data_IF_492835616308
#
_entry.id   IF_492835616308
#
_cell.length_a   1.000
_cell.length_b   1.000
_cell.length_c   1.000
_cell.angle_alpha   90.00
_cell.angle_beta   90.00
_cell.angle_gamma   90.00
#
_symmetry.space_group_name_H-M   'P 1'
#
loop_
_entity.id
_entity.type
_entity.pdbx_description
1 polymer ?
#
# COMPACT_ATOMS: atom_id res chain seq x y z
N UNK A 1 2.47 -22.61 8.18
CA UNK A 1 2.64 -21.36 8.24
C UNK A 1 1.25 -20.90 8.16
N UNK A 2 0.80 -19.81 9.59
CA UNK A 2 -0.22 -19.20 9.42
C UNK A 2 -0.54 -18.27 8.36
N UNK A 3 -2.01 -18.02 7.81
CA UNK A 3 -2.17 -17.13 7.07
C UNK A 3 -2.02 -15.54 7.46
N UNK A 4 -0.86 -14.36 6.86
CA UNK A 4 -1.07 -13.47 7.64
C UNK A 4 -2.51 -13.02 7.19
N UNK A 5 -3.18 -11.89 8.71
CA UNK A 5 -4.25 -11.00 8.62
C UNK A 5 -4.01 -9.79 7.32
N UNK A 6 -5.51 -9.53 6.87
CA UNK A 6 -5.16 -8.63 6.16
C UNK A 6 -4.54 -7.43 6.28
N UNK A 7 -4.77 -6.92 7.97
CA UNK A 7 -4.46 -5.82 8.99
C UNK A 7 -2.40 -6.00 8.82
N UNK A 8 -1.98 -7.36 9.57
CA UNK A 8 -0.61 -7.55 9.21
C UNK A 8 0.01 -6.91 7.68
N UNK A 9 -0.55 -7.49 6.78
CA UNK A 9 0.32 -7.06 5.40
C UNK A 9 -0.28 -5.53 5.34
N UNK A 10 -1.01 -4.89 5.57
CA UNK A 10 -1.06 -3.53 5.46
C UNK A 10 -0.10 -2.32 5.98
N UNK A 11 0.07 -3.31 7.23
CA UNK A 11 1.56 -2.94 8.07
C UNK A 11 2.71 -3.04 7.77
N UNK A 12 3.04 -4.63 7.34
CA UNK A 12 4.21 -4.95 6.45
C UNK A 12 4.68 -4.24 5.57
N UNK A 13 3.32 -4.35 4.29
CA UNK A 13 3.85 -4.05 2.95
C UNK A 13 4.04 -2.67 2.71
N UNK A 14 3.36 -2.02 3.43
CA UNK A 14 2.88 -0.57 3.73
C UNK A 14 4.43 -0.20 4.45
N UNK A 15 5.20 -0.73 5.40
CA UNK A 15 6.35 0.09 5.80
C UNK A 15 7.56 -0.51 4.91
N UNK A 16 7.37 -1.43 4.74
CA UNK A 16 8.56 -1.70 3.14
C UNK A 16 8.42 -0.91 2.40
N UNK A 17 7.39 -0.38 1.67
CA UNK A 17 6.84 0.18 0.57
C UNK A 17 7.76 1.59 0.96
N UNK A 18 7.29 2.19 2.00
CA UNK A 18 7.72 3.46 2.68
C UNK A 18 8.68 3.07 2.98
N UNK A 19 9.73 2.64 3.61
CA UNK A 19 10.84 2.40 3.52
C UNK A 19 11.77 2.74 2.45
N UNK A 20 11.37 1.83 1.28
CA UNK A 20 11.80 1.75 0.05
C UNK A 20 11.72 3.03 -0.79
N UNK A 21 10.36 3.67 -0.87
CA UNK A 21 10.19 5.20 -1.03
C UNK A 21 10.89 5.97 -0.59
N UNK A 22 11.59 6.05 0.58
CA UNK A 22 12.59 6.97 1.59
C UNK A 22 13.97 6.94 0.78
N UNK A 23 14.22 5.71 1.09
CA UNK A 23 15.31 5.14 0.37
C UNK A 23 15.77 5.81 -0.59
N UNK A 24 14.80 5.83 -2.21
CA UNK A 24 14.69 6.22 -3.41
C UNK A 24 14.64 7.82 -3.07
N UNK A 25 14.06 8.16 -2.86
CA UNK A 25 14.25 9.89 -2.77
C UNK A 25 15.20 10.36 -1.67
N UNK A 26 15.77 9.45 -1.17
CA UNK A 26 17.25 10.31 -0.38
C UNK A 26 18.16 10.30 -1.98
N UNK A 27 17.75 9.12 -2.66
CA UNK A 27 19.22 8.53 -3.68
C UNK A 27 19.13 9.61 -4.39
N UNK A 28 17.87 10.07 -4.83
CA UNK A 28 17.48 11.07 -5.99
C UNK A 28 17.77 12.11 -5.70
N UNK A 29 17.84 12.33 -4.28
CA UNK A 29 18.01 14.02 -3.66
C UNK A 29 19.62 13.72 -4.17
N UNK A 30 20.14 12.90 -3.77
CA UNK A 30 21.60 12.99 -3.22
C UNK A 30 22.68 13.12 -4.83
N UNK A 31 22.10 12.44 -5.61
CA UNK A 31 22.57 11.82 -6.83
C UNK A 31 22.06 12.42 -7.89
N UNK A 32 20.77 12.94 -8.52
CA UNK A 32 19.54 13.33 -9.64
C UNK A 32 19.88 14.68 -9.37
N UNK A 33 20.60 15.09 -10.08
CA UNK A 33 20.75 16.91 -11.22
C UNK A 33 19.52 16.95 -11.28
N UNK A 34 19.09 18.13 -10.25
CA UNK A 34 17.87 18.70 -11.20
C UNK A 34 16.35 18.25 -10.04
N UNK A 35 17.12 17.39 -9.28
CA UNK A 35 16.32 17.11 -8.51
C UNK A 35 15.00 17.63 -7.65
N UNK A 36 15.52 19.51 -7.87
CA UNK A 36 14.43 19.73 -7.03
C UNK A 36 13.91 20.86 -7.89
N UNK A 37 14.36 21.14 -9.01
CA UNK A 37 14.04 22.23 -9.37
C UNK A 37 12.51 22.35 -10.15
N UNK A 38 11.53 21.82 -9.48
CA UNK A 38 10.30 21.82 -9.79
C UNK A 38 9.87 21.53 -7.94
N UNK A 39 10.41 21.59 -6.87
CA UNK A 39 9.75 21.02 -5.84
C UNK A 39 8.55 21.84 -5.30
N UNK A 40 8.14 23.12 -5.62
CA UNK A 40 6.12 23.30 -5.45
C UNK A 40 5.25 22.31 -6.30
N UNK A 41 5.82 21.75 -7.34
CA UNK A 41 4.90 21.24 -8.05
C UNK A 41 5.07 19.64 -7.75
N UNK A 42 6.32 19.08 -7.30
CA UNK A 42 6.16 18.00 -6.27
C UNK A 42 5.81 18.10 -4.90
N UNK A 43 5.71 18.70 -4.27
CA UNK A 43 4.68 19.12 -3.32
C UNK A 43 3.37 18.92 -3.57
N UNK A 44 2.76 19.85 -4.51
CA UNK A 44 1.36 19.83 -4.74
C UNK A 44 0.86 18.34 -5.11
N UNK A 45 1.64 17.52 -5.88
CA UNK A 45 1.40 16.15 -6.55
C UNK A 45 1.16 15.62 -5.45
N UNK A 46 2.42 15.28 -3.97
CA UNK A 46 2.29 14.35 -3.18
C UNK A 46 1.28 14.62 -2.39
N UNK A 47 0.81 16.62 -2.15
CA UNK A 47 -0.30 16.48 -1.10
C UNK A 47 -1.46 15.92 -1.70
N UNK A 48 -1.75 15.97 -3.66
CA UNK A 48 -2.63 15.73 -3.84
C UNK A 48 -2.72 13.55 -3.73
N UNK A 49 -1.75 13.30 -3.77
CA UNK A 49 -1.51 11.12 -3.42
C UNK A 49 -1.88 11.42 -2.04
N UNK A 50 -1.54 12.07 -0.67
CA UNK A 50 -2.26 12.28 0.36
C UNK A 50 -3.69 12.04 0.37
N UNK A 51 -4.20 13.38 -0.32
CA UNK A 51 -5.48 13.43 -0.29
C UNK A 51 -6.24 12.51 -0.77
N UNK A 52 -5.98 11.77 -2.29
CA UNK A 52 -6.59 10.77 -2.70
C UNK A 52 -6.55 9.65 -1.92
N UNK A 53 -5.33 9.39 -1.10
CA UNK A 53 -5.17 8.17 -0.25
C UNK A 53 -6.20 8.42 1.21
N UNK A 54 -6.32 9.54 1.64
CA UNK A 54 -7.32 9.55 2.71
C UNK A 54 -8.93 9.77 1.89
N UNK A 55 -9.19 9.73 1.32
CA UNK A 55 -10.54 9.71 0.92
C UNK A 55 -10.91 8.75 0.14
N UNK A 56 -10.08 8.31 -1.11
CA UNK A 56 -10.58 7.31 -1.91
C UNK A 56 -10.25 6.06 -1.55
N UNK A 57 -9.07 6.08 -0.80
CA UNK A 57 -7.96 4.48 -0.59
C UNK A 57 -9.02 4.30 0.53
N UNK A 58 -9.63 5.51 2.03
CA UNK A 58 -10.46 4.96 2.79
C UNK A 58 -11.53 4.74 2.25
N UNK A 59 -12.04 4.80 1.48
CA UNK A 59 -13.47 4.60 0.77
C UNK A 59 -13.82 3.14 0.17
N UNK A 60 -12.55 2.83 -0.35
CA UNK A 60 -12.13 1.42 -1.35
C UNK A 60 -12.04 0.29 0.05
N UNK A 61 -11.38 1.23 1.00
CA UNK A 61 -10.93 0.06 2.05
C UNK A 61 -11.84 -0.50 2.60
N UNK A 62 -13.01 0.67 3.16
CA UNK A 62 -14.52 0.18 3.47
C UNK A 62 -15.13 -0.29 2.73
N UNK A 63 -15.42 -0.30 1.42
CA UNK A 63 -15.93 -0.96 0.10
C UNK A 63 -15.94 -2.63 0.72
N UNK A 64 -14.29 -2.88 0.46
CA UNK A 64 -13.84 -3.90 0.64
C UNK A 64 -14.12 -4.74 2.26
N UNK A 65 -14.16 -3.86 2.99
CA UNK A 65 -14.57 -4.85 4.35
C UNK A 65 -16.16 -5.16 4.43
N UNK A 66 -16.76 -3.95 3.72
CA UNK A 66 -18.45 -4.06 3.69
C UNK A 66 -18.48 -5.14 2.54
N UNK A 67 -18.07 -5.58 1.82
CA UNK A 67 -18.20 -6.86 0.92
C UNK A 67 -17.41 -8.03 1.16
N UNK A 68 -17.15 -7.98 2.21
CA UNK A 68 -16.10 -9.25 2.82
C UNK A 68 -16.98 -10.65 2.82
N UNK A 69 -16.24 -11.65 2.37
CA UNK A 69 -17.29 -12.88 2.26
C UNK A 69 -17.08 -13.63 3.26
N UNK A 70 -18.22 -14.36 4.01
CA UNK A 70 -17.80 -15.05 5.13
C UNK A 70 -16.90 -16.95 4.68
N UNK A 71 -15.47 -16.73 5.13
CA UNK A 71 -14.66 -18.53 4.61
C UNK A 71 -14.54 -19.19 5.60
N UNK A 72 -13.99 -20.23 5.63
CA UNK A 72 -14.24 -21.55 6.32
C UNK A 72 -12.21 -21.37 6.64
N UNK A 73 -12.15 -21.14 8.05
CA UNK A 73 -10.46 -21.70 8.27
C UNK A 73 -9.65 -21.97 7.87
N UNK A 74 -10.42 -23.60 7.24
CA UNK A 74 -9.63 -24.71 6.50
C UNK A 74 -9.41 -24.52 5.08
N UNK A 75 -9.75 -23.16 4.58
CA UNK A 75 -9.77 -22.48 3.15
C UNK A 75 -9.71 -21.22 3.01
N UNK A 76 -8.95 -20.59 3.53
CA UNK A 76 -8.81 -19.31 3.62
C UNK A 76 -8.57 -18.36 1.93
N UNK A 77 -8.73 -19.21 0.94
CA UNK A 77 -7.96 -18.94 -0.10
C UNK A 77 -6.66 -18.43 -0.20
N UNK A 78 -6.16 -18.70 -1.77
CA UNK A 78 -4.36 -18.66 -1.72
C UNK A 78 -3.71 -17.31 -1.34
N UNK A 79 -4.56 -16.03 -1.78
CA UNK A 79 -4.09 -14.66 -0.81
C UNK A 79 -2.99 -14.73 -1.06
N UNK A 80 -2.35 -14.80 -1.50
CA UNK A 80 -0.72 -15.17 -0.98
C UNK A 80 -0.52 -13.95 -1.14
N UNK A 81 0.92 -12.97 -0.27
CA UNK A 81 1.37 -12.34 0.10
C UNK A 81 2.14 -11.44 -1.20
N UNK A 82 1.92 -10.32 -1.34
CA UNK A 82 2.70 -9.78 -2.29
C UNK A 82 4.37 -10.10 -2.06
N UNK A 83 5.15 -10.56 -2.36
CA UNK A 83 6.45 -10.85 -2.05
C UNK A 83 7.58 -9.53 -1.95
N UNK A 84 7.62 -9.44 -0.69
CA UNK A 84 8.36 -8.19 -0.06
C UNK A 84 9.69 -8.01 -1.00
N UNK A 85 10.13 -8.88 -1.48
CA UNK A 85 10.93 -8.45 -2.04
C UNK A 85 11.27 -7.85 -3.28
N UNK A 86 9.81 -7.93 -3.95
CA UNK A 86 9.36 -7.27 -5.21
C UNK A 86 9.41 -5.89 -4.97
N UNK A 87 8.29 -5.21 -3.79
CA UNK A 87 8.46 -3.58 -3.76
C UNK A 87 10.09 -2.77 -3.87
N UNK A 88 10.98 -3.47 -3.76
CA UNK A 88 12.14 -2.65 -3.88
C UNK A 88 12.98 -2.77 -5.29
N UNK A 89 12.35 -3.86 -6.01
CA UNK A 89 12.38 -3.81 -7.36
C UNK A 89 11.88 -3.15 -7.84
N UNK A 90 10.49 -2.94 -7.59
CA UNK A 90 9.49 -2.38 -8.02
C UNK A 90 9.74 -0.65 -8.17
N UNK A 91 10.30 0.04 -6.85
CA UNK A 91 10.20 1.38 -5.84
C UNK A 91 11.64 1.46 -7.44
N UNK A 92 12.55 0.58 -7.25
CA UNK A 92 13.69 0.62 -7.90
C UNK A 92 13.63 1.52 -9.51
N UNK A 93 12.73 0.26 -10.15
CA UNK A 93 12.58 -0.39 -11.67
C UNK A 93 12.29 1.36 -12.03
N UNK A 94 11.04 1.62 -11.67
CA UNK A 94 10.02 2.97 -11.38
C UNK A 94 11.24 4.14 -11.32
N UNK A 95 11.19 4.39 -10.33
CA UNK A 95 12.27 5.73 -10.43
C UNK A 95 13.54 5.94 -11.12
N UNK A 96 14.31 4.59 -11.49
CA UNK A 96 15.34 4.72 -12.49
C UNK A 96 14.44 4.94 -14.13
N UNK A 97 13.35 4.21 -14.47
CA UNK A 97 12.63 4.56 -15.66
C UNK A 97 12.14 6.04 -15.81
N UNK A 98 11.74 7.04 -15.05
CA UNK A 98 11.18 7.89 -14.53
C UNK A 98 12.21 9.02 -14.87
N UNK A 99 13.46 8.60 -14.36
CA UNK A 99 14.77 9.60 -14.21
C UNK A 99 15.02 10.09 -15.27
N UNK A 100 15.51 8.79 -16.13
CA UNK A 100 15.98 8.92 -17.16
C UNK A 100 15.26 9.16 -17.98
N UNK A 101 13.80 8.96 -18.03
CA UNK A 101 13.05 9.20 -19.38
C UNK A 101 12.18 10.20 -19.49
N UNK A 102 11.79 11.23 -18.40
CA UNK A 102 11.73 12.27 -18.06
C UNK A 102 12.33 13.22 -17.38
N UNK A 103 12.29 12.81 -15.54
CA UNK A 103 13.56 13.82 -14.98
C UNK A 103 13.47 13.25 -13.91
N UNK A 104 14.70 13.30 -13.17
CA UNK A 104 15.05 13.31 -11.66
C UNK A 104 13.90 13.85 -10.86
N UNK A 105 13.12 14.77 -11.35
CA UNK A 105 12.09 15.12 -10.17
C UNK A 105 11.12 14.59 -10.44
N UNK A 106 10.78 14.23 -11.77
CA UNK A 106 9.38 12.65 -11.64
C UNK A 106 10.07 11.79 -10.74
N UNK A 107 11.31 11.34 -11.04
CA UNK A 107 11.82 10.29 -10.09
C UNK A 107 11.37 10.19 -8.63
N UNK A 108 11.89 11.63 -8.34
CA UNK A 108 11.62 11.75 -6.66
C UNK A 108 10.05 12.06 -6.29
N UNK A 109 9.50 12.04 -6.89
CA UNK A 109 7.60 11.97 -7.18
C UNK A 109 7.45 10.47 -7.13
N UNK A 110 7.76 9.55 -7.70
CA UNK A 110 7.68 8.26 -7.50
C UNK A 110 8.19 7.91 -5.90
N UNK A 111 9.71 8.43 -5.49
CA UNK A 111 10.13 7.79 -4.25
C UNK A 111 8.58 8.40 -3.25
N UNK A 112 8.98 9.60 -3.27
CA UNK A 112 7.32 10.35 -2.27
C UNK A 112 6.41 9.57 -2.40
N UNK A 113 5.90 9.43 -3.38
CA UNK A 113 4.58 8.52 -3.59
C UNK A 113 4.43 7.35 -3.04
N UNK A 114 6.01 6.78 -3.12
CA UNK A 114 5.66 5.24 -2.49
C UNK A 114 6.01 5.67 -0.92
N UNK A 115 6.28 6.38 -0.42
CA UNK A 115 6.09 7.11 0.87
C UNK A 115 4.97 6.99 1.90
N UNK A 116 4.03 8.25 1.05
CA UNK A 116 2.86 8.54 1.19
C UNK A 116 2.01 7.53 1.11
N UNK A 117 1.86 6.93 0.21
CA UNK A 117 0.96 4.82 -0.04
C UNK A 117 1.63 4.26 0.72
N UNK A 118 2.76 3.77 1.56
CA UNK A 118 3.06 3.23 2.21
C UNK A 118 3.05 3.50 3.86
N UNK A 119 2.62 4.75 4.15
CA UNK A 119 2.43 5.21 5.45
C UNK A 119 0.47 4.95 5.35
N UNK A 120 0.29 5.52 4.39
CA UNK A 120 -1.17 5.36 4.18
C UNK A 120 -1.78 3.78 4.42
N UNK A 121 -0.98 3.27 3.40
CA UNK A 121 -1.23 1.58 4.03
C UNK A 121 -0.73 1.22 5.50
N UNK A 122 0.23 1.58 6.08
CA UNK A 122 1.07 0.52 7.61
C UNK A 122 0.06 1.55 8.69
N UNK A 123 -0.81 2.85 8.12
CA UNK A 123 -0.58 3.65 9.62
C UNK A 123 -2.61 3.87 9.34
N UNK A 124 -2.59 4.58 7.92
CA UNK A 124 -4.40 4.89 7.87
C UNK A 124 -5.20 3.60 7.70
N UNK A 125 -5.14 2.83 6.78
CA UNK A 125 -6.05 1.81 6.14
C UNK A 125 -5.39 0.33 7.56
N UNK A 126 -4.53 0.42 7.88
CA UNK A 126 -4.41 -0.47 8.69
C UNK A 126 -5.58 -0.34 9.89
N UNK A 127 -5.35 0.77 10.70
CA UNK A 127 -6.07 1.21 11.64
C UNK A 127 -7.60 1.24 11.64
N UNK A 128 -8.50 1.63 10.01
CA UNK A 128 -9.19 1.44 9.77
C UNK A 128 -9.71 -0.47 9.70
N UNK A 129 -9.20 -1.43 9.24
CA UNK A 129 -9.10 -2.63 9.57
C UNK A 129 -9.12 -2.88 11.20
N UNK A 130 -8.49 -2.27 11.75
CA UNK A 130 -8.21 -3.07 13.48
C UNK A 130 -9.44 -2.24 13.86
N UNK A 131 -10.47 -1.12 13.36
CA UNK A 131 -11.52 -0.72 14.20
C UNK A 131 -12.63 -1.66 13.62
N UNK A 132 -12.81 -2.32 12.61
CA UNK A 132 -13.71 -3.01 11.88
C UNK A 132 -13.25 -4.43 12.65
N UNK A 133 -12.31 -4.94 13.02
CA UNK A 133 -11.86 -6.12 13.49
C UNK A 133 -11.91 -6.26 15.32
N UNK A 134 -13.19 -5.64 15.98
CA UNK A 134 -13.38 -5.37 17.08
C UNK A 134 -13.19 -6.71 17.91
N UNK A 135 -12.99 -6.61 19.29
CA UNK A 135 -12.23 -7.93 20.32
C UNK A 135 -13.31 -8.94 20.06
N UNK A 136 -13.04 -10.10 19.42
CA UNK A 136 -13.77 -11.28 19.32
C UNK A 136 -14.57 -11.80 18.72
N UNK A 137 -14.38 -11.17 17.45
CA UNK A 137 -15.62 -11.17 16.41
C UNK A 137 -15.47 -11.87 14.76
N UNK A 138 -14.01 -10.84 14.04
CA UNK A 138 -13.97 -11.00 13.29
C UNK A 138 -12.14 -10.70 12.61
N UNK A 139 -11.87 -11.36 12.16
CA UNK A 139 -10.28 -11.73 11.41
C UNK A 139 -10.34 -11.17 9.67
N UNK A 140 -10.37 -10.50 9.32
CA UNK A 140 -9.59 -10.38 7.41
C UNK A 140 -8.85 -10.81 6.99
N UNK A 141 -8.91 -11.82 6.23
CA UNK A 141 -7.72 -12.29 4.74
C UNK A 141 -8.02 -11.50 3.61
N UNK A 142 -7.15 -11.87 3.02
CA UNK A 142 -7.43 -11.45 1.43
C UNK A 142 -7.51 -12.72 0.44
N UNK A 143 -8.64 -12.69 0.18
CA UNK A 143 -8.88 -13.81 -0.82
C UNK A 143 -8.37 -13.88 -2.41
N UNK A 144 -8.22 -14.96 -3.06
CA UNK A 144 -8.23 -15.15 -4.75
C UNK A 144 -9.37 -13.76 -5.34
N UNK A 145 -9.01 -13.27 -6.38
CA UNK A 145 -9.84 -13.07 -7.72
C UNK A 145 -9.33 -11.49 -7.26
N UNK A 146 -8.62 -11.04 -6.53
CA UNK A 146 -8.48 -9.30 -6.05
C UNK A 146 -7.93 -9.01 -7.96
N UNK A 147 -8.50 -7.80 -7.97
CA UNK A 147 -7.52 -6.96 -9.13
C UNK A 147 -7.76 -5.58 -9.43
N UNK A 148 -7.01 -4.89 -10.08
CA UNK A 148 -7.02 -3.51 -10.40
C UNK A 148 -7.94 -2.74 -10.21
N UNK A 149 -9.32 -3.35 -11.13
CA UNK A 149 -10.59 -3.37 -11.47
C UNK A 149 -11.65 -3.66 -10.72
N UNK A 150 -11.26 -5.07 -9.73
CA UNK A 150 -12.55 -5.29 -8.92
C UNK A 150 -12.04 -4.65 -7.65
N UNK A 151 -11.10 -4.53 -7.49
CA UNK A 151 -10.48 -3.60 -5.91
C UNK A 151 -10.31 -5.23 -4.70
N UNK A 152 -9.63 -4.75 -3.79
CA UNK A 152 -9.28 -6.22 -3.40
C UNK A 152 -10.51 -6.70 -2.38
N UNK A 153 -10.82 -7.94 -2.81
CA UNK A 153 -11.39 -8.69 -2.54
C UNK A 153 -10.85 -9.62 -1.02
N UNK A 154 -11.86 -9.35 0.37
CA UNK A 154 -11.83 -9.78 2.12
C UNK A 154 -12.52 -11.27 1.73
N UNK A 155 -12.03 -11.67 2.46
CA UNK A 155 -12.83 -12.91 3.68
C UNK A 155 -13.14 -12.99 4.45
N UNK A 156 -14.03 -12.77 5.96
CA UNK A 156 -13.99 -13.07 6.94
C UNK A 156 -13.81 -14.10 7.86
N UNK A 157 -13.03 -14.27 8.99
CA UNK A 157 -13.19 -15.67 9.91
C UNK A 157 -13.83 -15.00 11.10
N UNK A 158 -14.62 -15.99 11.48
CA UNK A 158 -15.25 -15.38 12.03
C UNK A 158 -14.67 -16.79 13.08
N UNK A 159 -14.98 -16.40 14.54
CA UNK A 159 -13.94 -17.67 15.55
C UNK A 159 -14.82 -18.42 15.72
N UNK A 160 -14.47 -19.87 15.93
CA UNK A 160 -15.17 -20.92 15.56
C UNK A 160 -15.91 -21.07 17.06
N UNK A 161 -17.08 -20.73 17.53
CA UNK A 161 -18.18 -21.11 18.30
C UNK A 161 -17.78 -22.75 18.87
#
# INVERSE_FOLDING_TARGET
>A
MTVPTYRERLRREGSVLAACGALSAALVLAFGDGAMDGPVSTIVQLVIVAALMATLGVFSVRRSLDRAVAIEPSNPGTGEPTPLWQLPLIVAGLTLAFGIAASWDAALRIGGGCVVVGLAQAVLFERLVAAAERPGAKSFVRVAGSSLFTGTKLGVLSPRR
#
